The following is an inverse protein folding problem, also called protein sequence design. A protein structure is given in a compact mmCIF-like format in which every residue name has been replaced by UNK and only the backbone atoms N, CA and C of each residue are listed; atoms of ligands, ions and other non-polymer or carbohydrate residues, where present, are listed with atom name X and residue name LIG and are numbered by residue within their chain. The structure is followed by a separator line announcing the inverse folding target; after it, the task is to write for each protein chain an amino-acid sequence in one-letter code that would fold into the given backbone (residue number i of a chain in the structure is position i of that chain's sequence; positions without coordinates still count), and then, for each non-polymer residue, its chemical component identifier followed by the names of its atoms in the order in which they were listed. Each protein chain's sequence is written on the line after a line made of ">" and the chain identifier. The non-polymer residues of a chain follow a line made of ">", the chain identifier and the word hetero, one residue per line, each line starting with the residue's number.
data_IF_867714270697
#
_entry.id   IF_867714270697
#
_cell.length_a   1.000
_cell.length_b   1.000
_cell.length_c   1.000
_cell.angle_alpha   90.00
_cell.angle_beta   90.00
_cell.angle_gamma   90.00
#
_symmetry.space_group_name_H-M   'P 1'
#
loop_
_entity.id
_entity.type
_entity.pdbx_description
1 polymer ?
#
# COMPACT_ATOMS: atom_id res chain seq x y z
N UNK A 1 19.51 26.05 4.93
CA UNK A 1 18.69 25.37 6.13
C UNK A 1 17.77 24.73 5.52
N UNK A 2 17.53 23.72 4.53
CA UNK A 2 16.05 23.22 4.08
C UNK A 2 16.13 21.54 4.06
N UNK A 3 15.38 20.63 4.89
CA UNK A 3 15.35 19.26 5.21
C UNK A 3 14.18 18.85 6.41
N UNK A 4 12.83 19.82 5.60
CA UNK A 4 11.88 19.23 6.45
C UNK A 4 10.83 19.36 5.97
N UNK A 5 10.55 18.55 5.06
CA UNK A 5 8.74 18.56 4.24
C UNK A 5 8.60 17.04 3.72
N UNK A 6 9.34 16.55 3.03
CA UNK A 6 9.39 15.09 2.43
C UNK A 6 8.40 14.05 3.32
N UNK A 7 9.47 13.87 4.17
CA UNK A 7 9.18 13.32 5.34
C UNK A 7 8.13 12.11 6.45
N UNK A 8 7.50 13.32 6.19
CA UNK A 8 6.33 14.25 7.23
C UNK A 8 5.26 13.32 6.78
N UNK A 9 4.94 13.62 5.56
CA UNK A 9 3.64 13.09 4.61
C UNK A 9 3.69 11.19 4.85
N UNK A 10 5.04 10.22 4.96
CA UNK A 10 4.93 9.07 4.40
C UNK A 10 4.36 8.66 5.77
N UNK A 11 5.09 9.48 7.12
CA UNK A 11 5.00 8.39 8.31
C UNK A 11 4.07 8.81 8.55
N UNK A 12 2.88 9.72 8.73
CA UNK A 12 1.51 10.19 9.07
C UNK A 12 0.71 9.06 8.66
N UNK A 13 0.74 8.75 7.22
CA UNK A 13 -0.15 8.21 6.69
C UNK A 13 -0.09 6.50 6.63
N UNK A 14 1.33 6.39 7.49
CA UNK A 14 1.76 5.35 7.46
C UNK A 14 1.03 4.89 9.42
N UNK A 15 1.04 5.59 9.97
CA UNK A 15 0.29 6.20 11.22
C UNK A 15 -1.27 6.22 10.87
N UNK A 16 -1.83 6.87 10.03
CA UNK A 16 -3.28 6.34 9.84
C UNK A 16 -3.52 5.06 9.46
N UNK A 17 -2.95 4.49 8.55
CA UNK A 17 -2.96 2.93 8.15
C UNK A 17 -3.26 2.12 9.45
N UNK A 18 -2.18 1.74 10.03
CA UNK A 18 -1.94 1.41 11.08
C UNK A 18 -3.20 1.68 12.57
N UNK A 19 -3.61 2.73 12.83
CA UNK A 19 -4.71 3.14 13.21
C UNK A 19 -5.77 2.76 12.88
N UNK A 20 -6.28 3.33 11.75
CA UNK A 20 -7.54 2.26 11.37
C UNK A 20 -7.48 0.88 11.01
N UNK A 21 -6.80 0.29 10.12
CA UNK A 21 -6.61 -0.87 10.26
C UNK A 21 -6.45 -2.26 11.40
N UNK A 22 -5.50 -1.31 12.41
CA UNK A 22 -5.23 -2.20 13.75
C UNK A 22 -3.78 -2.70 13.59
N UNK A 23 -2.72 -2.49 14.03
CA UNK A 23 -1.46 -3.04 13.93
C UNK A 23 -0.50 -2.26 14.18
N UNK A 24 0.44 -2.58 13.76
CA UNK A 24 2.20 -1.88 14.02
C UNK A 24 2.62 -1.45 12.65
N UNK A 25 3.46 -0.10 12.35
CA UNK A 25 4.23 0.07 11.81
C UNK A 25 5.63 -0.71 11.81
N UNK A 26 6.10 -0.98 10.68
CA UNK A 26 7.19 -2.34 10.74
C UNK A 26 8.34 -1.10 10.04
N UNK A 27 8.16 0.36 10.17
CA UNK A 27 9.06 1.02 9.30
C UNK A 27 10.31 1.06 9.51
N UNK A 28 11.18 1.24 7.99
CA UNK A 28 12.32 1.29 7.82
C UNK A 28 12.75 1.46 6.45
N UNK A 29 13.95 2.31 6.49
CA UNK A 29 14.60 2.32 5.13
C UNK A 29 14.85 0.94 4.54
N UNK A 30 14.54 0.55 3.42
CA UNK A 30 15.04 -0.86 3.06
C UNK A 30 14.17 -2.05 3.69
N UNK A 31 13.05 -1.92 4.47
CA UNK A 31 12.17 -3.22 5.18
C UNK A 31 11.40 -3.98 3.92
N UNK A 32 12.10 -4.29 2.83
CA UNK A 32 11.51 -5.52 2.23
C UNK A 32 10.01 -5.18 1.60
N UNK A 33 9.70 -4.26 1.97
CA UNK A 33 8.42 -3.46 1.47
C UNK A 33 7.04 -3.96 2.07
N UNK A 34 7.21 -3.91 3.55
CA UNK A 34 5.67 -3.97 4.31
C UNK A 34 5.60 -2.45 5.06
N UNK A 35 5.00 -1.81 4.77
CA UNK A 35 4.67 -0.64 5.55
C UNK A 35 3.87 -1.07 7.51
N UNK A 36 2.86 -1.68 7.09
CA UNK A 36 2.17 -1.81 7.89
C UNK A 36 1.78 -3.67 8.23
N UNK A 37 2.03 -4.14 9.58
CA UNK A 37 1.94 -5.05 9.98
C UNK A 37 0.29 -5.61 10.87
N UNK A 38 -0.73 -5.84 10.36
CA UNK A 38 -1.80 -5.74 10.58
C UNK A 38 -2.21 -7.14 12.30
N UNK A 39 -2.67 -6.50 13.31
CA UNK A 39 -2.73 -7.29 14.38
C UNK A 39 -3.36 -8.64 14.09
N UNK A 40 -4.63 -8.28 13.10
CA UNK A 40 -5.50 -9.56 12.36
C UNK A 40 -5.01 -10.13 11.42
N UNK A 41 -4.46 -11.37 11.79
CA UNK A 41 -3.84 -12.27 10.24
C UNK A 41 -5.07 -12.16 9.45
N UNK A 42 -5.80 -12.30 8.88
CA UNK A 42 -6.87 -12.10 7.54
C UNK A 42 -6.75 -10.97 6.93
N UNK A 43 -5.64 -10.14 7.48
CA UNK A 43 -5.97 -8.93 6.67
C UNK A 43 -4.16 -8.79 5.82
N UNK A 44 -3.75 -8.77 5.16
CA UNK A 44 -2.30 -8.96 4.51
C UNK A 44 -1.72 -7.86 5.08
N UNK A 45 -0.01 -8.10 5.07
CA UNK A 45 1.24 -7.44 5.45
C UNK A 45 0.81 -6.66 4.22
N UNK A 46 0.77 -5.14 4.08
CA UNK A 46 0.87 -4.00 2.96
C UNK A 46 2.03 -3.11 3.04
N UNK A 47 2.01 -2.15 1.87
CA UNK A 47 2.74 -1.11 1.85
C UNK A 47 1.71 0.22 1.73
N UNK A 48 2.50 1.26 1.93
CA UNK A 48 1.62 2.58 2.02
C UNK A 48 2.49 3.86 1.01
N UNK A 49 2.06 3.95 -0.21
CA UNK A 49 2.52 4.90 -0.78
C UNK A 49 1.54 6.28 -0.78
N UNK A 50 1.98 7.41 -0.72
CA UNK A 50 1.48 8.92 -0.23
C UNK A 50 0.66 9.09 -1.64
N UNK A 51 1.14 8.62 -3.54
CA UNK A 51 0.92 8.92 -5.04
C UNK A 51 0.84 7.50 -5.22
N UNK A 52 0.23 7.64 -6.59
CA UNK A 52 -0.02 6.80 -7.87
C UNK A 52 1.62 6.76 -8.34
N UNK A 53 2.40 7.63 -8.33
CA UNK A 53 3.84 7.59 -8.81
C UNK A 53 4.79 6.97 -8.17
N UNK A 54 4.55 6.82 -6.78
CA UNK A 54 5.52 5.86 -6.42
C UNK A 54 5.06 4.24 -5.92
N UNK A 55 3.64 4.21 -6.29
CA UNK A 55 3.03 2.92 -6.31
C UNK A 55 3.05 2.25 -7.77
N UNK A 56 3.29 2.93 -8.77
CA UNK A 56 3.72 2.48 -10.06
C UNK A 56 4.94 1.93 -10.16
N UNK A 57 6.05 2.77 -9.68
CA UNK A 57 7.73 1.93 -9.14
C UNK A 57 8.03 0.48 -8.09
N UNK A 58 6.92 0.67 -7.19
CA UNK A 58 6.76 -0.14 -6.31
C UNK A 58 6.24 -1.47 -6.95
N UNK A 59 5.55 -1.38 -7.47
CA UNK A 59 5.14 -2.34 -8.36
C UNK A 59 5.41 -3.17 -9.92
N UNK A 60 6.00 -1.84 -10.48
CA UNK A 60 6.88 -2.36 -11.05
C UNK A 60 8.40 -3.60 -11.16
N UNK A 61 8.91 -2.85 -9.59
CA UNK A 61 9.29 -3.87 -8.65
C UNK A 61 9.23 -4.82 -8.35
N UNK A 62 7.58 -5.01 -7.74
CA UNK A 62 7.03 -6.62 -7.68
C UNK A 62 7.01 -7.45 -8.63
N UNK A 63 6.49 -6.95 -10.02
CA UNK A 63 6.21 -7.63 -10.87
C UNK A 63 8.17 -8.32 -11.48
N UNK A 64 8.99 -7.39 -11.54
CA UNK A 64 10.43 -7.86 -12.31
C UNK A 64 10.95 -8.75 -11.01
N UNK A 65 10.72 -8.98 -9.45
CA UNK A 65 11.24 -9.80 -8.58
C UNK A 65 10.05 -10.80 -8.45
N UNK A 66 8.82 -11.28 -8.96
CA UNK A 66 7.79 -11.83 -8.97
C UNK A 66 7.51 -12.53 -7.41
N UNK A 67 7.60 -10.97 -6.71
CA UNK A 67 7.18 -10.95 -5.40
C UNK A 67 5.94 -9.95 -5.07
N UNK A 68 5.17 -10.37 -5.32
CA UNK A 68 3.61 -9.04 -4.73
C UNK A 68 3.46 -8.81 -3.27
N UNK A 69 3.72 -7.81 -3.30
CA UNK A 69 3.10 -7.04 -1.71
C UNK A 69 2.12 -5.97 -1.71
N UNK A 70 0.83 -6.71 -1.08
CA UNK A 70 -0.67 -5.12 -1.36
C UNK A 70 -0.11 -4.03 -1.00
N UNK A 71 -0.38 -3.15 -1.35
CA UNK A 71 -0.51 -2.10 -1.51
C UNK A 71 -1.59 -0.67 -1.29
N UNK A 72 -1.79 0.07 -0.48
CA UNK A 72 -2.11 1.16 -0.08
C UNK A 72 -2.25 2.49 -0.89
N UNK A 73 -2.71 3.27 -1.49
CA UNK A 73 -2.41 4.21 -2.45
C UNK A 73 -3.39 5.67 -1.75
N UNK A 74 -2.67 6.68 -1.39
CA UNK A 74 -3.49 8.11 -0.23
C UNK A 74 -4.18 7.13 0.86
N UNK A 75 -5.02 8.21 1.06
CA UNK A 75 -5.59 8.25 2.20
C UNK A 75 -6.66 6.91 2.83
N UNK A 76 -6.38 6.45 4.01
CA UNK A 76 -7.16 5.24 4.60
C UNK A 76 -8.81 5.53 4.29
N UNK A 77 -9.90 4.66 4.04
CA UNK A 77 -10.93 4.15 4.20
C UNK A 77 -11.45 4.06 5.39
N UNK A 78 -12.53 3.35 6.11
CA UNK A 78 -13.04 2.20 6.66
C UNK A 78 -12.08 0.99 6.77
N UNK A 79 -12.10 0.61 8.01
CA UNK A 79 -11.69 -0.41 7.99
C UNK A 79 -11.75 -1.64 7.44
N UNK A 80 -13.01 -2.35 7.29
CA UNK A 80 -13.36 -3.03 6.50
C UNK A 80 -13.27 -3.41 5.26
N UNK A 81 -13.76 -1.87 4.59
CA UNK A 81 -13.40 -1.79 3.26
C UNK A 81 -11.92 -1.85 2.26
N UNK A 82 -11.31 -1.41 3.70
CA UNK A 82 -9.49 -1.30 3.01
C UNK A 82 -9.09 -2.92 3.40
N UNK A 83 -9.49 -3.79 3.83
CA UNK A 83 -9.30 -4.94 4.29
C UNK A 83 -9.77 -6.16 3.20
N UNK A 84 -11.07 -5.49 2.62
CA UNK A 84 -12.08 -6.19 1.59
C UNK A 84 -11.00 -5.88 0.18
N UNK A 85 -10.50 -4.70 0.00
CA UNK A 85 -10.34 -4.45 -1.21
C UNK A 85 -8.60 -4.75 -1.10
N UNK A 86 -7.78 -5.15 0.26
CA UNK A 86 -6.60 -5.64 -0.10
C UNK A 86 -6.59 -7.02 -0.08
N UNK A 87 -7.58 -7.89 -0.01
CA UNK A 87 -7.90 -9.56 0.02
C UNK A 87 -8.12 -9.32 -1.37
N UNK A 88 -9.07 -8.59 -2.18
CA UNK A 88 -9.75 -9.16 -3.02
C UNK A 88 -8.64 -9.00 -4.49
N UNK A 89 -8.12 -7.49 -4.85
CA UNK A 89 -8.00 -6.97 -5.24
C UNK A 89 -6.04 -6.64 -5.22
N UNK A 90 -5.51 -7.40 -3.74
CA UNK A 90 -4.60 -6.64 -3.42
C UNK A 90 -3.96 -5.57 -3.24
N UNK A 91 -4.38 -4.78 -3.07
CA UNK A 91 -4.52 -3.02 -2.79
C UNK A 91 -5.96 -2.29 -2.29
N UNK A 92 -5.68 -1.02 -2.30
CA UNK A 92 -6.63 -0.17 -1.69
C UNK A 92 -6.27 1.08 -2.23
N UNK A 93 -6.88 2.03 -3.11
CA UNK A 93 -6.36 3.64 -3.25
C UNK A 93 -7.80 4.14 -2.51
N UNK A 94 -7.35 5.26 -2.59
CA UNK A 94 -7.90 6.46 -1.69
C UNK A 94 -9.23 7.11 -2.87
N UNK A 95 -9.89 7.71 -1.42
CA UNK A 95 -11.23 7.83 -3.17
C UNK A 95 -11.08 9.30 -3.28
N UNK A 96 -9.99 10.13 -3.20
CA UNK A 96 -9.99 11.23 -3.83
C UNK A 96 -8.39 11.30 -4.32
N UNK A 97 -8.59 9.75 -5.01
CA UNK A 97 -7.40 9.91 -5.99
C UNK A 97 -8.27 9.88 -7.67
N UNK A 98 -7.83 10.21 -8.04
CA UNK A 98 -8.80 10.74 -9.82
C UNK A 98 -8.39 9.12 -10.31
N UNK A 99 -9.39 8.98 -10.95
CA UNK A 99 -9.34 7.31 -11.95
C UNK A 99 -8.82 6.08 -10.63
N UNK A 100 -9.15 6.38 -9.61
CA UNK A 100 -9.26 5.28 -8.40
C UNK A 100 -9.47 4.39 -9.23
N UNK A 101 -10.51 3.67 -9.65
CA UNK A 101 -10.32 2.32 -10.47
C UNK A 101 -10.07 1.26 -11.28
N UNK A 102 -8.94 2.61 -12.41
CA UNK A 102 -8.43 2.35 -12.97
C UNK A 102 -6.87 2.10 -12.65
N UNK A 103 -6.88 2.84 -11.71
CA UNK A 103 -5.60 2.43 -10.89
C UNK A 103 -5.62 1.03 -9.93
N UNK A 104 -6.51 0.71 -9.40
CA UNK A 104 -7.13 -0.27 -8.82
C UNK A 104 -6.55 -1.81 -9.54
N UNK A 105 -7.43 -1.62 -10.60
CA UNK A 105 -7.26 -2.84 -11.95
C UNK A 105 -5.83 -2.79 -12.00
N UNK A 106 -5.32 -2.03 -12.10
CA UNK A 106 -3.84 -1.73 -12.58
C UNK A 106 -2.91 -2.76 -11.28
N UNK A 107 -3.47 -2.52 -10.19
CA UNK A 107 -2.82 -3.30 -9.14
C UNK A 107 -3.39 -4.88 -9.21
N UNK A 108 -4.43 -5.08 -9.39
CA UNK A 108 -4.79 -6.53 -9.62
C UNK A 108 -4.29 -7.46 -10.74
N UNK A 109 -3.60 -6.59 -12.24
CA UNK A 109 -3.11 -6.70 -12.78
C UNK A 109 -1.67 -7.08 -12.70
N UNK A 110 -1.17 -6.34 -11.34
CA UNK A 110 0.01 -6.86 -11.20
C UNK A 110 0.37 -7.65 -10.48
N UNK A 111 -0.51 -8.03 -9.07
CA UNK A 111 -0.65 -9.31 -8.71
C UNK A 111 -0.44 -10.11 -9.16
N UNK A 112 -1.34 -10.43 -10.44
CA UNK A 112 -1.95 -11.72 -11.40
C UNK A 112 -0.34 -12.09 -11.97
N UNK A 113 0.80 -10.89 -12.46
CA UNK A 113 1.62 -10.61 -13.19
C UNK A 113 2.65 -11.49 -12.25
N UNK A 114 3.18 -10.56 -10.89
CA UNK A 114 3.97 -11.26 -10.25
C UNK A 114 3.84 -12.50 -9.08
N UNK A 115 2.62 -13.12 -9.86
CA UNK A 115 2.40 -14.77 -8.88
C UNK A 115 2.27 -15.66 -10.00
N UNK A 116 2.52 -15.39 -11.32
CA UNK A 116 2.41 -16.70 -12.68
C UNK A 116 4.15 -17.13 -12.70
N UNK A 117 4.98 -16.34 -12.14
CA UNK A 117 6.56 -16.48 -12.34
C UNK A 117 6.93 -17.39 -11.62
#
# INVERSE_FOLDING_TARGET
>A
MNMVSKEFHGAELEQAYAKVIGGRMSGGFNDCGKDIVPDDSSIPRFQVKSSVHFAVKFLAESVRRFQFTPICIGEPGKRDEVADSLRENGGWVGRNIPRREEVLQGITKAKGLARRA
#
